data_IF_627026698656
#
_entry.id   IF_627026698656
#
_cell.length_a   1.000
_cell.length_b   1.000
_cell.length_c   1.000
_cell.angle_alpha   90.00
_cell.angle_beta   90.00
_cell.angle_gamma   90.00
#
_symmetry.space_group_name_H-M   'P 1'
#
loop_
_entity.id
_entity.type
_entity.pdbx_description
1 polymer ?
#
# COMPACT_ATOMS: atom_id res chain seq x y z
N UNK A 1 -10.31 2.58 -11.06
CA UNK A 1 -8.92 2.66 -11.52
C UNK A 1 -8.36 4.35 -11.40
N UNK A 2 -8.41 4.64 -12.28
CA UNK A 2 -8.04 5.94 -12.88
C UNK A 2 -7.34 7.06 -11.69
N UNK A 3 -8.79 7.37 -10.46
CA UNK A 3 -8.77 7.85 -9.69
C UNK A 3 -7.23 7.49 -9.02
N UNK A 4 -7.54 5.95 -8.55
CA UNK A 4 -6.31 5.44 -7.53
C UNK A 4 -4.92 5.84 -8.06
N UNK A 5 -4.91 5.47 -10.05
CA UNK A 5 -3.44 6.08 -10.20
C UNK A 5 -3.12 7.48 -10.35
N UNK A 6 -3.94 8.27 -10.33
CA UNK A 6 -3.76 9.42 -10.33
C UNK A 6 -3.45 9.76 -9.16
N UNK A 7 -3.78 9.67 -7.29
CA UNK A 7 -3.55 9.57 -6.42
C UNK A 7 -2.39 9.06 -5.96
N UNK A 8 -1.90 7.44 -6.49
CA UNK A 8 -0.52 7.09 -6.05
C UNK A 8 0.42 7.82 -6.97
N UNK A 9 0.26 7.83 -8.14
CA UNK A 9 1.12 9.13 -9.17
C UNK A 9 1.63 10.59 -8.07
N UNK A 10 0.62 10.72 -7.91
CA UNK A 10 0.71 12.35 -6.74
C UNK A 10 1.48 11.80 -5.60
N UNK A 11 1.04 10.73 -5.24
CA UNK A 11 1.74 10.07 -3.70
C UNK A 11 3.45 9.96 -4.08
N UNK A 12 3.26 9.44 -5.63
CA UNK A 12 5.02 8.94 -5.79
C UNK A 12 5.52 10.27 -6.27
N UNK A 13 4.88 11.49 -6.92
CA UNK A 13 5.79 12.25 -6.72
C UNK A 13 6.22 13.37 -5.50
N UNK A 14 5.53 13.34 -4.60
CA UNK A 14 5.65 14.05 -3.56
C UNK A 14 6.50 13.09 -2.75
N UNK A 15 6.64 12.07 -2.40
CA UNK A 15 7.54 11.25 -1.32
C UNK A 15 8.92 11.24 -2.72
N UNK A 16 9.51 11.49 -3.51
CA UNK A 16 10.30 11.43 -4.23
C UNK A 16 11.29 12.21 -3.91
N UNK A 17 10.32 13.66 -4.27
CA UNK A 17 10.54 14.93 -4.12
C UNK A 17 11.02 15.11 -2.44
N UNK A 18 10.31 14.60 -1.67
CA UNK A 18 10.73 14.71 -0.14
C UNK A 18 12.25 13.67 0.38
N UNK A 19 12.20 12.79 -0.23
CA UNK A 19 13.40 12.16 -0.57
C UNK A 19 14.83 12.61 -1.05
N UNK A 20 14.45 13.66 -1.87
CA UNK A 20 15.32 14.37 -2.65
C UNK A 20 15.75 15.03 -1.83
N UNK A 21 15.09 16.28 -1.35
CA UNK A 21 14.78 17.71 -0.56
C UNK A 21 16.49 16.91 0.29
N UNK A 22 15.72 15.98 1.20
CA UNK A 22 16.55 15.15 2.32
C UNK A 22 17.33 14.36 1.82
N UNK A 23 18.32 14.21 0.74
CA UNK A 23 19.35 13.47 0.68
C UNK A 23 19.77 12.12 1.02
N UNK A 24 18.28 11.53 1.01
CA UNK A 24 18.08 10.87 2.01
C UNK A 24 18.98 9.10 1.14
N UNK A 25 19.46 8.15 1.66
CA UNK A 25 20.58 7.15 1.07
C UNK A 25 19.46 6.44 -0.02
N UNK A 26 19.94 5.81 -0.81
CA UNK A 26 19.39 4.91 -2.16
C UNK A 26 18.69 3.67 -1.46
N UNK A 27 18.95 2.91 -0.15
CA UNK A 27 18.21 2.20 0.53
C UNK A 27 16.62 2.53 0.63
N UNK A 28 16.28 4.22 1.13
CA UNK A 28 14.94 4.57 1.92
C UNK A 28 14.50 4.50 0.72
N UNK A 29 14.95 4.98 -0.97
CA UNK A 29 14.16 5.11 -2.28
C UNK A 29 13.51 3.81 -2.17
N UNK A 30 14.45 2.76 -2.09
CA UNK A 30 13.90 1.14 -2.79
C UNK A 30 12.46 1.03 -1.44
N UNK A 31 12.55 1.03 -0.20
CA UNK A 31 12.11 0.86 0.60
C UNK A 31 10.47 1.49 0.37
N UNK A 32 10.85 2.76 -0.11
CA UNK A 32 9.15 3.98 -0.17
C UNK A 32 8.92 3.28 -1.63
N UNK A 33 9.46 3.17 -2.80
CA UNK A 33 9.22 2.90 -4.36
C UNK A 33 8.49 1.46 -3.62
N UNK A 34 8.88 0.51 -3.38
CA UNK A 34 8.63 -1.00 -2.98
C UNK A 34 7.43 -0.90 -2.20
N UNK A 35 7.02 -0.13 -0.89
CA UNK A 35 6.00 -0.26 -0.30
C UNK A 35 5.13 0.29 -1.15
N UNK A 36 5.11 1.23 -1.57
CA UNK A 36 4.01 2.00 -2.59
C UNK A 36 3.87 1.30 -4.19
N UNK A 37 4.80 0.68 -4.69
CA UNK A 37 4.84 -0.81 -5.34
C UNK A 37 3.73 -1.60 -5.06
N UNK A 38 3.94 -2.26 -3.62
CA UNK A 38 2.80 -3.33 -2.77
C UNK A 38 1.69 -2.99 -3.01
N UNK A 39 1.37 -1.76 -2.19
CA UNK A 39 0.58 -1.28 -2.15
C UNK A 39 -0.24 -0.75 -3.29
N UNK A 40 -0.01 -0.14 -4.24
CA UNK A 40 -0.56 -0.25 -5.79
C UNK A 40 -1.41 -1.69 -5.94
N UNK A 41 -0.57 -2.19 -6.11
CA UNK A 41 -0.52 -3.88 -6.77
C UNK A 41 -1.86 -4.31 -5.53
N UNK A 42 -1.47 -4.04 -4.55
CA UNK A 42 -2.95 -4.85 -3.51
C UNK A 42 -4.02 -4.37 -3.72
N UNK A 43 -4.28 -3.10 -4.22
CA UNK A 43 -5.55 -1.86 -4.68
C UNK A 43 -5.98 -2.56 -5.86
N UNK A 44 -4.97 -2.36 -7.00
CA UNK A 44 -5.26 -3.45 -8.31
C UNK A 44 -5.75 -4.31 -8.13
N UNK A 45 -4.89 -5.62 -7.37
CA UNK A 45 -5.87 -7.11 -7.24
C UNK A 45 -7.09 -7.26 -6.82
N UNK A 46 -7.11 -6.02 -5.66
CA UNK A 46 -8.40 -5.93 -4.98
C UNK A 46 -9.92 -5.45 -6.00
N UNK A 47 -9.62 -4.48 -6.85
CA UNK A 47 -10.45 -3.93 -7.73
C UNK A 47 -10.77 -5.42 -8.84
N UNK A 48 -9.63 -6.01 -9.51
CA UNK A 48 -9.79 -7.19 -10.72
C UNK A 48 -10.52 -8.32 -10.11
N UNK A 49 -9.88 -8.44 -8.57
CA UNK A 49 -10.49 -9.52 -8.09
C UNK A 49 -11.23 -9.83 -6.96
N UNK A 50 -12.70 -8.59 -6.38
CA UNK A 50 -13.56 -8.26 -5.58
C UNK A 50 -13.99 -9.36 -4.61
N UNK A 51 -13.96 -11.13 -5.40
CA UNK A 51 -14.46 -11.96 -4.31
C UNK A 51 -13.27 -12.64 -3.54
N UNK A 52 -12.19 -12.29 -4.16
CA UNK A 52 -10.74 -13.46 -3.77
C UNK A 52 -10.09 -12.34 -2.27
N UNK A 53 -10.41 -11.31 -2.58
CA UNK A 53 -9.15 -10.12 -1.94
C UNK A 53 -10.32 -9.29 -1.68
N UNK A 54 -11.28 -9.43 -0.48
CA UNK A 54 -11.78 -8.64 0.50
C UNK A 54 -11.06 -7.95 1.87
N UNK A 55 -10.82 -6.71 1.71
CA UNK A 55 -10.09 -5.79 2.48
C UNK A 55 -10.98 -6.49 4.30
N UNK A 56 -12.17 -6.97 4.02
CA UNK A 56 -12.85 -7.44 5.46
C UNK A 56 -11.58 -8.72 6.26
N UNK A 57 -11.97 -9.56 4.84
CA UNK A 57 -10.70 -10.95 5.34
C UNK A 57 -9.66 -10.63 5.44
N UNK A 58 -9.25 -9.65 4.76
CA UNK A 58 -7.50 -9.33 5.01
C UNK A 58 -7.89 -8.79 6.23
N UNK A 59 -8.62 -8.05 7.03
CA UNK A 59 -8.33 -7.80 8.40
C UNK A 59 -9.01 -9.17 9.05
N UNK A 60 -9.28 -9.67 8.99
CA UNK A 60 -10.03 -10.61 9.58
C UNK A 60 -8.79 -11.91 9.82
N UNK A 61 -8.19 -12.37 8.79
CA UNK A 61 -7.22 -12.71 8.69
C UNK A 61 -5.80 -12.20 9.70
N UNK A 62 -5.18 -10.99 9.36
CA UNK A 62 -4.59 -10.65 10.39
C UNK A 62 -5.16 -10.39 12.01
N UNK A 63 -6.02 -9.49 12.09
CA UNK A 63 -6.58 -9.21 13.86
C UNK A 63 -7.43 -10.35 14.44
N UNK A 64 -8.50 -11.23 13.45
CA UNK A 64 -9.52 -12.15 14.09
C UNK A 64 -8.52 -13.05 15.15
N UNK A 65 -7.05 -13.71 15.14
CA UNK A 65 -6.72 -14.22 15.95
C UNK A 65 -7.03 -13.21 17.03
N UNK A 66 -6.75 -12.00 17.31
CA UNK A 66 -6.20 -11.43 18.20
C UNK A 66 -7.73 -10.79 18.74
N UNK A 67 -8.96 -10.65 18.09
CA UNK A 67 -10.34 -10.67 18.24
C UNK A 67 -10.48 -11.71 19.16
N UNK A 68 -10.57 -12.98 19.11
CA UNK A 68 -10.75 -14.28 19.88
C UNK A 68 -9.81 -14.36 21.17
N UNK A 69 -8.89 -13.72 21.35
CA UNK A 69 -8.22 -13.71 22.86
C UNK A 69 -8.52 -12.70 23.65
N UNK A 70 -9.54 -12.18 23.12
CA UNK A 70 -10.29 -10.74 23.86
C UNK A 70 -11.99 -11.26 23.86
N UNK A 71 -12.40 -12.08 23.46
CA UNK A 71 -13.99 -12.92 23.75
C UNK A 71 -13.91 -14.09 24.57
#
# INVERSE_FOLDING_TARGET
>A
MIAIVLMYGAITVFELAFLRRNGRKARTYRIVLGMMAVSFAYNAVSHFFPGRLSPNRALEAIFGPIQRWFS
#
